data_IF_924053462386
#
_entry.id   IF_924053462386
#
_cell.length_a   1.000
_cell.length_b   1.000
_cell.length_c   1.000
_cell.angle_alpha   90.00
_cell.angle_beta   90.00
_cell.angle_gamma   90.00
#
_symmetry.space_group_name_H-M   'P 1'
#
loop_
_entity.id
_entity.type
_entity.pdbx_description
1 polymer ?
#
# COMPACT_ATOMS: atom_id res chain seq x y z
N UNK A 1 15.73 -33.14 -19.24
CA UNK A 1 15.36 -31.87 -19.01
C UNK A 1 14.37 -32.25 -17.98
N UNK A 2 15.16 -31.63 -17.26
CA UNK A 2 15.09 -31.07 -15.19
C UNK A 2 14.08 -29.79 -14.85
N UNK A 3 12.72 -30.53 -15.26
CA UNK A 3 11.83 -29.19 -15.03
C UNK A 3 11.67 -28.74 -13.30
N UNK A 4 12.49 -27.47 -13.26
CA UNK A 4 12.58 -27.20 -11.36
C UNK A 4 10.71 -26.77 -11.63
N UNK A 5 10.34 -27.14 -10.43
CA UNK A 5 8.87 -26.65 -9.97
C UNK A 5 9.14 -25.27 -9.24
N UNK A 6 8.71 -24.26 -9.97
CA UNK A 6 8.07 -22.88 -9.34
C UNK A 6 7.78 -23.25 -7.80
N UNK A 7 8.30 -23.21 -6.75
CA UNK A 7 7.63 -23.16 -5.79
C UNK A 7 7.23 -22.37 -5.66
N UNK A 8 5.81 -22.50 -5.56
CA UNK A 8 4.71 -21.26 -5.02
C UNK A 8 4.73 -20.80 -3.74
N UNK A 9 5.69 -19.83 -3.45
CA UNK A 9 5.50 -19.42 -1.74
C UNK A 9 4.40 -18.93 -1.19
N UNK A 10 3.36 -19.62 -0.68
CA UNK A 10 2.45 -19.61 0.27
C UNK A 10 2.44 -18.43 0.82
N UNK A 11 0.93 -18.01 0.48
CA UNK A 11 0.66 -16.63 0.03
C UNK A 11 0.45 -16.50 1.50
N UNK A 12 0.98 -15.48 2.89
CA UNK A 12 0.64 -15.60 3.91
C UNK A 12 -0.37 -14.72 3.77
N UNK A 13 -1.69 -15.72 4.48
CA UNK A 13 -2.67 -14.96 5.05
C UNK A 13 -2.92 -13.60 5.77
N UNK A 14 -2.46 -12.35 5.34
CA UNK A 14 -2.05 -11.33 6.32
C UNK A 14 -1.86 -10.57 5.53
N UNK A 15 -2.92 -9.27 5.29
CA UNK A 15 -2.99 -8.18 4.52
C UNK A 15 -2.93 -7.92 2.91
N UNK A 16 -4.24 -8.05 2.64
CA UNK A 16 -4.12 -7.52 1.34
C UNK A 16 -2.91 -6.23 0.51
N UNK A 17 -2.16 -7.17 0.31
CA UNK A 17 -0.99 -5.93 -0.65
C UNK A 17 -1.59 -4.81 -1.56
N UNK A 18 -1.53 -3.89 -0.89
CA UNK A 18 -2.15 -2.65 -0.90
C UNK A 18 -1.04 -1.92 -1.93
N UNK A 19 0.20 -2.31 -2.03
CA UNK A 19 1.02 -1.89 -3.22
C UNK A 19 1.50 -2.92 -4.41
N UNK A 20 1.06 -2.26 -5.47
CA UNK A 20 1.95 -3.01 -6.71
C UNK A 20 0.96 -4.05 -6.96
N UNK A 21 -0.28 -3.81 -6.76
CA UNK A 21 -1.71 -4.79 -7.05
C UNK A 21 -2.18 -3.83 -8.41
N UNK A 22 -3.13 -4.95 -8.93
CA UNK A 22 -4.41 -3.70 -9.59
C UNK A 22 -5.01 -3.44 -8.76
N UNK A 23 -5.65 -2.36 -8.97
CA UNK A 23 -6.80 -1.16 -8.24
C UNK A 23 -8.19 -1.87 -8.55
N UNK A 24 -8.40 -2.91 -9.95
CA UNK A 24 -9.30 -3.07 -9.79
C UNK A 24 -9.74 -4.67 -9.03
N UNK A 25 -8.55 -5.53 -9.42
CA UNK A 25 -8.53 -6.55 -8.36
C UNK A 25 -8.87 -6.16 -6.93
N UNK A 26 -8.00 -4.90 -6.61
CA UNK A 26 -8.01 -5.14 -4.83
C UNK A 26 -9.47 -4.20 -4.40
N UNK A 27 -9.98 -3.34 -5.02
CA UNK A 27 -11.18 -2.76 -4.65
C UNK A 27 -12.71 -3.85 -4.61
N UNK A 28 -12.73 -4.69 -6.03
CA UNK A 28 -13.13 -6.00 -5.96
C UNK A 28 -13.27 -6.63 -4.20
N UNK A 29 -11.98 -7.11 -4.11
CA UNK A 29 -11.15 -8.45 -2.99
C UNK A 29 -11.73 -7.26 -1.95
N UNK A 30 -11.71 -6.05 -1.61
CA UNK A 30 -11.91 -5.66 -0.51
C UNK A 30 -13.59 -4.72 -0.30
N UNK A 31 -13.96 -5.12 -1.54
CA UNK A 31 -15.54 -4.15 -1.13
C UNK A 31 -15.59 -3.02 -1.02
N UNK A 32 -14.54 -2.14 -1.26
CA UNK A 32 -14.34 -0.54 -1.09
C UNK A 32 -14.41 0.09 -1.94
N UNK A 33 -14.90 1.83 -2.21
CA UNK A 33 -15.15 1.95 -3.59
C UNK A 33 -13.58 3.01 -3.56
N UNK A 34 -12.75 3.42 -2.56
CA UNK A 34 -11.53 3.79 -2.90
C UNK A 34 -10.62 3.01 -1.55
N UNK A 35 -9.55 2.47 -2.17
CA UNK A 35 -9.02 1.76 -0.83
C UNK A 35 -8.26 2.42 0.17
N UNK A 36 -8.38 1.32 1.23
CA UNK A 36 -8.07 2.45 2.87
C UNK A 36 -6.91 2.92 3.15
N UNK A 37 -5.67 2.45 2.17
CA UNK A 37 -4.54 3.16 2.88
C UNK A 37 -4.46 5.02 2.15
N UNK A 38 -4.98 4.57 1.28
CA UNK A 38 -5.53 6.27 0.27
C UNK A 38 -6.39 7.48 1.31
N UNK A 39 -7.78 6.28 1.77
CA UNK A 39 -8.67 7.29 2.85
C UNK A 39 -8.15 7.24 3.97
N UNK A 40 -6.84 6.87 4.47
CA UNK A 40 -6.29 6.81 5.90
C UNK A 40 -5.44 8.19 5.85
N UNK A 41 -4.46 8.17 4.79
CA UNK A 41 -3.40 8.78 4.66
C UNK A 41 -4.29 10.43 4.11
N UNK A 42 -5.09 10.03 3.27
CA UNK A 42 -5.52 11.66 3.27
C UNK A 42 -5.98 12.30 4.33
N UNK A 43 -7.29 11.57 5.42
CA UNK A 43 -7.58 11.75 6.45
C UNK A 43 -6.51 12.23 7.85
N UNK A 44 -5.54 11.86 7.74
CA UNK A 44 -4.35 12.27 8.54
C UNK A 44 -3.77 13.25 8.29
N UNK A 45 -3.65 13.49 6.97
CA UNK A 45 -2.89 14.57 6.11
C UNK A 45 -3.63 16.12 5.93
N UNK A 46 -5.54 15.85 6.26
CA UNK A 46 -6.42 16.60 6.20
C UNK A 46 -6.57 17.57 7.60
N UNK A 47 -6.19 16.26 8.67
CA UNK A 47 -5.93 16.72 10.50
C UNK A 47 -4.65 17.23 10.39
N UNK A 48 -3.92 17.23 10.35
CA UNK A 48 -2.43 17.18 10.65
C UNK A 48 -1.20 17.85 9.71
N UNK A 49 -1.47 18.07 8.64
CA UNK A 49 -0.48 17.75 7.42
C UNK A 49 -0.78 18.96 6.22
N UNK A 50 -1.41 19.78 6.74
CA UNK A 50 -1.92 21.37 5.98
C UNK A 50 -1.33 22.15 6.41
N UNK A 51 0.44 22.06 5.59
CA UNK A 51 1.46 22.94 5.77
C UNK A 51 2.04 23.42 4.74
N UNK A 52 2.70 24.02 4.54
CA UNK A 52 3.80 24.65 3.21
C UNK A 52 4.37 23.55 2.30
N UNK A 53 4.35 23.49 1.50
CA UNK A 53 4.92 22.46 0.87
C UNK A 53 5.04 21.23 0.44
N UNK A 54 3.35 21.15 1.54
CA UNK A 54 2.62 19.86 1.40
C UNK A 54 2.39 18.97 0.00
N UNK A 55 3.11 17.82 -0.34
CA UNK A 55 2.66 16.87 -1.43
C UNK A 55 4.31 17.12 -2.29
N UNK A 56 5.33 18.31 -1.93
CA UNK A 56 6.32 18.75 -2.53
C UNK A 56 7.34 18.24 -1.90
N UNK A 57 7.43 18.74 -0.79
CA UNK A 57 8.74 18.74 0.02
C UNK A 57 8.58 17.05 0.41
N UNK A 58 9.98 16.54 0.13
CA UNK A 58 9.85 14.81 0.18
C UNK A 58 10.00 14.31 2.20
N UNK A 59 9.56 13.75 2.31
CA UNK A 59 9.89 13.18 3.58
C UNK A 59 10.77 12.12 3.78
N UNK A 60 11.56 11.91 4.92
CA UNK A 60 12.33 10.85 5.31
C UNK A 60 12.42 9.22 4.50
N UNK A 61 13.06 9.09 3.62
CA UNK A 61 12.80 8.07 2.95
C UNK A 61 12.79 6.56 3.77
N UNK A 62 13.58 6.44 4.81
CA UNK A 62 13.58 5.02 5.96
C UNK A 62 11.86 5.26 6.62
N UNK A 63 11.21 5.93 6.82
CA UNK A 63 10.08 6.34 7.74
C UNK A 63 8.99 5.87 6.40
N UNK A 64 9.31 6.34 5.23
CA UNK A 64 8.62 6.00 4.21
C UNK A 64 8.21 4.62 3.84
N UNK A 65 9.47 3.68 4.07
CA UNK A 65 9.50 2.37 3.47
C UNK A 65 8.98 1.38 4.73
N UNK A 66 9.40 1.82 6.18
CA UNK A 66 9.04 1.35 7.05
C UNK A 66 6.74 1.27 7.10
N UNK A 67 6.52 2.83 6.71
CA UNK A 67 5.49 2.95 6.65
C UNK A 67 4.31 1.86 5.59
N UNK A 68 5.20 1.79 4.11
CA UNK A 68 4.54 0.94 3.44
C UNK A 68 4.80 -0.86 3.40
N UNK A 69 5.46 -0.72 4.55
CA UNK A 69 6.07 -2.53 5.13
C UNK A 69 5.26 -2.97 6.06
N UNK A 70 4.39 -2.13 7.31
CA UNK A 70 3.73 -2.19 8.47
C UNK A 70 2.24 -2.57 7.76
#
# INVERSE_FOLDING_TARGET
MKNKAAKLKSKRKGTENAFGCDLTDHLQTSGQDVPYVLKTCAEFIEKHGIVDGIYRLSGITSNIQKLRLD
#
